data_IF_011751488117
#
_entry.id   IF_011751488117
#
_cell.length_a   1.000
_cell.length_b   1.000
_cell.length_c   1.000
_cell.angle_alpha   90.00
_cell.angle_beta   90.00
_cell.angle_gamma   90.00
#
_symmetry.space_group_name_H-M   'P 1'
#
loop_
_entity.id
_entity.type
_entity.pdbx_description
1 polymer ?
#
# COMPACT_ATOMS: atom_id res chain seq x y z
N UNK A 1 13.12 -29.54 -6.80
CA UNK A 1 12.70 -28.39 -6.70
C UNK A 1 12.13 -27.80 -5.63
N UNK A 2 10.87 -28.42 -4.91
CA UNK A 2 10.36 -28.44 -4.13
C UNK A 2 11.03 -28.28 -2.71
N UNK A 3 12.03 -28.59 -2.18
CA UNK A 3 12.43 -28.39 -1.47
C UNK A 3 13.38 -27.22 -0.74
N UNK A 4 14.04 -26.76 -2.23
CA UNK A 4 14.90 -25.57 -2.27
C UNK A 4 13.59 -24.28 -2.04
N UNK A 5 13.06 -24.23 -2.45
CA UNK A 5 11.92 -23.45 -2.35
C UNK A 5 11.17 -23.10 -0.66
N UNK A 6 11.14 -24.20 -0.23
CA UNK A 6 11.15 -24.29 1.81
C UNK A 6 12.26 -23.54 2.12
N UNK A 7 13.16 -24.40 1.99
CA UNK A 7 14.47 -23.72 2.68
C UNK A 7 14.73 -22.00 2.02
N UNK A 8 14.38 -21.19 1.17
CA UNK A 8 14.70 -20.05 1.30
C UNK A 8 13.52 -19.64 1.87
N UNK A 9 11.81 -19.82 2.09
CA UNK A 9 11.39 -18.91 2.47
C UNK A 9 11.61 -19.29 4.01
N UNK A 10 12.16 -20.47 4.63
CA UNK A 10 12.33 -20.23 6.10
C UNK A 10 13.22 -19.43 6.05
N UNK A 11 14.32 -19.38 5.53
CA UNK A 11 15.71 -18.42 5.36
C UNK A 11 15.12 -17.06 5.39
N UNK A 12 14.09 -16.67 4.83
CA UNK A 12 13.64 -15.17 4.90
C UNK A 12 12.48 -15.23 6.00
N UNK A 13 12.39 -16.47 6.65
CA UNK A 13 10.98 -15.61 7.55
C UNK A 13 11.78 -15.59 9.05
N UNK A 14 13.54 -16.70 9.28
CA UNK A 14 14.18 -16.79 10.12
C UNK A 14 14.83 -15.47 10.00
N UNK A 15 15.48 -14.89 8.94
CA UNK A 15 16.21 -13.45 9.02
C UNK A 15 15.00 -12.49 8.93
N UNK A 16 13.92 -12.29 8.76
CA UNK A 16 13.04 -10.89 9.21
C UNK A 16 12.68 -11.31 10.76
N UNK A 17 12.62 -12.38 11.22
CA UNK A 17 12.44 -12.46 12.67
C UNK A 17 13.57 -12.26 13.57
N UNK A 18 14.55 -11.97 13.07
CA UNK A 18 16.01 -11.42 13.66
C UNK A 18 16.13 -10.34 13.38
N UNK A 19 15.92 -9.85 12.35
CA UNK A 19 15.99 -8.83 12.30
C UNK A 19 14.76 -7.53 12.89
N UNK A 20 13.45 -8.21 12.71
CA UNK A 20 12.44 -7.29 13.28
C UNK A 20 13.05 -7.89 15.00
N UNK A 21 13.69 -8.40 15.98
CA UNK A 21 14.04 -8.68 16.92
C UNK A 21 15.31 -7.59 17.05
N UNK A 22 16.13 -7.19 16.27
CA UNK A 22 17.05 -6.70 16.16
C UNK A 22 15.92 -5.04 16.14
N UNK A 23 15.56 -5.32 15.63
CA UNK A 23 14.78 -3.55 15.57
C UNK A 23 14.03 -2.91 17.20
N UNK A 24 13.19 -4.36 17.44
CA UNK A 24 12.79 -4.24 18.84
C UNK A 24 13.68 -3.88 19.75
N UNK A 25 14.71 -4.80 19.58
CA UNK A 25 16.30 -4.19 21.21
C UNK A 25 16.69 -2.41 20.10
N UNK A 26 16.42 -1.66 20.81
CA UNK A 26 17.19 -0.29 20.72
C UNK A 26 18.27 -0.71 20.08
N UNK A 27 18.91 -0.38 18.83
CA UNK A 27 19.81 -0.66 18.04
C UNK A 27 21.19 -0.19 19.09
N UNK A 28 21.73 0.09 19.66
CA UNK A 28 23.25 0.29 20.15
C UNK A 28 23.86 0.86 19.11
N UNK A 29 23.50 2.24 18.72
CA UNK A 29 24.30 3.20 17.48
C UNK A 29 25.44 3.01 18.11
N UNK A 30 26.18 3.11 19.15
CA UNK A 30 27.64 2.75 19.68
C UNK A 30 28.49 1.21 18.92
N UNK A 31 27.06 0.31 19.14
CA UNK A 31 27.81 -0.76 18.42
C UNK A 31 27.94 -1.39 17.11
N UNK A 32 27.09 -0.10 16.59
CA UNK A 32 27.28 -0.25 15.25
C UNK A 32 28.87 0.69 14.54
N UNK A 33 28.55 1.84 15.25
CA UNK A 33 29.78 2.89 14.93
C UNK A 33 31.35 1.75 14.96
N UNK A 34 31.36 0.65 15.94
CA UNK A 34 32.47 0.14 16.31
C UNK A 34 32.46 -1.29 15.48
N UNK A 35 31.88 -1.32 14.29
CA UNK A 35 31.65 -2.29 12.72
C UNK A 35 33.27 -1.72 11.97
N UNK A 36 33.83 -2.53 11.48
CA UNK A 36 34.69 -2.33 10.63
C UNK A 36 33.49 -1.57 9.07
N UNK A 37 34.20 -0.68 8.92
CA UNK A 37 33.85 0.23 7.26
C UNK A 37 33.11 -0.45 6.30
N UNK A 38 33.30 -1.35 6.16
CA UNK A 38 32.77 -2.56 5.11
C UNK A 38 31.40 -3.16 5.47
N UNK A 39 31.59 -3.85 7.03
CA UNK A 39 30.41 -4.24 7.18
C UNK A 39 29.30 -3.12 7.55
N UNK A 40 29.60 -2.00 8.39
CA UNK A 40 28.83 -1.21 8.80
C UNK A 40 28.10 -0.57 7.03
N UNK A 41 28.57 -0.63 6.05
CA UNK A 41 27.86 -0.32 4.94
C UNK A 41 26.97 -1.21 4.24
N UNK A 42 27.33 -2.18 4.32
CA UNK A 42 26.24 -3.87 4.05
C UNK A 42 25.53 -3.71 5.43
N UNK A 43 25.20 -3.59 6.73
CA UNK A 43 24.43 -3.24 7.43
C UNK A 43 23.68 -2.38 7.12
N UNK A 44 23.70 -0.67 6.94
CA UNK A 44 23.26 -0.09 6.68
C UNK A 44 22.15 -0.11 5.40
N UNK A 45 22.60 -0.56 4.30
CA UNK A 45 21.96 -0.80 2.79
C UNK A 45 20.84 -2.18 3.10
N UNK A 46 20.65 -3.11 4.22
CA UNK A 46 20.18 -4.18 4.82
C UNK A 46 19.59 -3.61 5.74
N UNK A 47 19.44 -2.76 6.12
CA UNK A 47 18.53 -1.67 7.33
C UNK A 47 17.78 -1.16 5.99
N UNK A 48 18.13 -0.30 5.51
CA UNK A 48 17.16 1.01 4.32
C UNK A 48 16.25 -0.05 3.81
N UNK A 49 17.00 -1.35 3.38
CA UNK A 49 15.99 -2.40 2.46
C UNK A 49 15.21 -3.10 3.43
N UNK A 50 15.16 -3.42 4.37
CA UNK A 50 14.49 -4.14 5.22
C UNK A 50 12.95 -3.02 5.90
N UNK A 51 13.50 -1.25 5.76
CA UNK A 51 12.76 -1.02 6.25
C UNK A 51 11.63 -0.13 5.00
N UNK A 52 12.19 -0.74 3.60
CA UNK A 52 11.34 -0.17 2.70
C UNK A 52 10.64 -1.52 2.41
N UNK A 53 11.21 -2.93 2.64
CA UNK A 53 10.24 -3.77 2.50
C UNK A 53 8.81 -3.84 3.10
N UNK A 54 8.88 -3.38 5.13
CA UNK A 54 8.22 -3.84 5.55
C UNK A 54 7.23 -2.43 5.38
N UNK A 55 7.81 -1.00 5.24
CA UNK A 55 6.84 -0.22 4.62
C UNK A 55 5.94 -0.53 3.36
N UNK A 56 6.27 -0.94 2.60
CA UNK A 56 5.82 -1.94 1.54
C UNK A 56 5.12 -2.68 2.15
N UNK A 57 4.88 -3.76 3.03
CA UNK A 57 4.00 -4.83 3.37
C UNK A 57 3.22 -4.07 4.22
N UNK A 58 3.57 -3.08 4.70
CA UNK A 58 2.53 -2.21 5.70
C UNK A 58 1.34 -1.51 5.23
N UNK A 59 1.77 -0.86 3.65
CA UNK A 59 0.90 -0.39 2.82
C UNK A 59 -0.03 -1.13 2.40
N UNK A 60 0.50 -2.72 2.29
CA UNK A 60 -0.18 -3.20 1.05
C UNK A 60 -1.45 -3.71 2.23
N UNK A 61 -1.25 -3.95 3.19
CA UNK A 61 -1.88 -4.83 4.52
C UNK A 61 -2.65 -3.65 5.05
N UNK A 62 -2.69 -2.66 5.32
CA UNK A 62 -2.91 -1.24 6.21
C UNK A 62 -3.33 -0.05 5.15
N UNK A 63 -4.61 0.35 4.58
CA UNK A 63 -5.04 1.39 3.84
C UNK A 63 -4.34 2.57 4.57
N UNK A 64 -4.80 3.08 5.56
CA UNK A 64 -4.24 4.26 6.44
C UNK A 64 -2.39 4.44 6.00
N UNK A 65 -2.11 3.45 5.88
CA UNK A 65 -0.07 3.02 5.82
C UNK A 65 -0.03 3.30 4.38
N UNK A 66 -1.03 2.58 3.33
CA UNK A 66 -0.85 3.14 1.74
C UNK A 66 -1.22 4.74 1.53
N UNK A 67 -2.32 5.18 2.62
CA UNK A 67 -2.33 6.72 2.10
C UNK A 67 -1.24 7.39 2.46
N UNK A 68 -0.92 7.56 3.50
CA UNK A 68 0.52 8.05 3.99
C UNK A 68 1.90 7.64 3.35
N UNK A 69 1.99 6.64 2.05
CA UNK A 69 3.01 6.31 0.93
C UNK A 69 2.89 6.83 0.25
N UNK A 70 1.62 7.10 -0.20
CA UNK A 70 1.04 8.10 -1.65
C UNK A 70 1.19 9.15 -1.29
N UNK A 71 0.60 9.75 -0.40
CA UNK A 71 0.65 11.15 0.00
C UNK A 71 1.53 11.62 1.14
N UNK A 72 2.95 11.83 0.90
CA UNK A 72 3.64 12.27 2.25
C UNK A 72 3.31 12.94 3.29
N UNK A 73 2.41 14.37 2.23
CA UNK A 73 1.51 15.29 2.87
C UNK A 73 0.91 15.28 3.59
N UNK A 74 0.14 14.04 3.88
CA UNK A 74 -1.27 13.89 4.47
C UNK A 74 -1.07 14.38 5.57
N UNK A 75 -2.35 15.27 6.29
CA UNK A 75 -1.65 15.14 7.74
C UNK A 75 -3.34 14.40 8.13
N UNK A 76 -2.68 13.22 9.08
CA UNK A 76 -3.97 12.68 9.49
C UNK A 76 -4.82 12.82 10.74
N UNK A 77 -6.53 12.74 10.76
CA UNK A 77 -7.33 13.15 11.85
C UNK A 77 -7.40 11.57 12.57
N UNK A 78 -8.59 12.01 13.83
CA UNK A 78 -9.20 10.90 14.64
C UNK A 78 -9.62 10.45 13.19
N UNK A 79 -10.95 10.82 12.33
CA UNK A 79 -11.90 10.51 11.11
C UNK A 79 -11.31 9.78 10.37
N UNK A 80 -9.95 9.74 10.03
CA UNK A 80 -9.30 8.99 9.26
C UNK A 80 -8.97 7.83 9.61
N UNK A 81 -8.77 7.74 10.85
CA UNK A 81 -8.08 6.19 11.59
C UNK A 81 -9.43 5.15 11.14
N UNK A 82 -10.41 5.65 11.89
CA UNK A 82 -12.09 5.36 11.74
C UNK A 82 -11.96 5.00 10.54
N UNK A 83 -12.28 5.59 9.38
CA UNK A 83 -12.36 5.32 8.23
C UNK A 83 -11.60 4.53 7.64
N UNK A 84 -10.11 4.39 7.97
CA UNK A 84 -9.02 3.32 7.57
C UNK A 84 -9.71 2.05 8.05
N UNK A 85 -9.73 2.27 9.18
CA UNK A 85 -9.85 0.75 9.71
C UNK A 85 -11.55 0.07 9.21
N UNK A 86 -12.62 0.57 9.27
CA UNK A 86 -13.84 0.10 7.95
C UNK A 86 -13.66 -0.24 6.95
N UNK A 87 -12.36 0.56 6.28
CA UNK A 87 -11.85 0.04 4.75
C UNK A 87 -10.96 -1.44 4.69
N UNK A 88 -10.34 -1.35 5.80
CA UNK A 88 -9.31 -2.41 5.72
C UNK A 88 -10.68 -4.02 6.36
N UNK A 89 -11.60 -3.14 6.66
CA UNK A 89 -12.65 -4.82 7.31
C UNK A 89 -13.67 -4.52 6.04
N UNK A 90 -13.56 -3.71 5.35
CA UNK A 90 -14.16 -3.83 3.67
C UNK A 90 -13.64 -4.77 3.17
N UNK A 91 -11.96 -5.01 2.85
CA UNK A 91 -11.24 -5.14 1.94
C UNK A 91 -10.85 -6.14 2.06
N UNK A 92 -10.89 -6.99 3.55
CA UNK A 92 -11.24 -8.62 3.79
C UNK A 92 -12.54 -8.84 3.70
N UNK A 93 -13.66 -8.10 3.04
CA UNK A 93 -15.28 -8.69 3.53
C UNK A 93 -15.58 -9.37 5.02
N UNK A 94 -15.06 -8.26 6.11
CA UNK A 94 -15.55 -8.71 7.17
C UNK A 94 -17.00 -7.73 6.99
N UNK A 95 -16.80 -6.57 6.67
CA UNK A 95 -18.19 -6.17 6.32
C UNK A 95 -18.54 -5.88 5.07
N UNK A 96 -19.91 -5.66 4.25
CA UNK A 96 -20.42 -5.71 3.20
C UNK A 96 -20.80 -5.08 2.61
N UNK A 97 -21.11 -3.73 3.51
CA UNK A 97 -21.58 -2.33 3.00
C UNK A 97 -20.71 -1.73 4.67
N UNK A 98 -21.04 -0.32 3.73
CA UNK A 98 -20.60 0.73 4.77
C UNK A 98 -20.87 2.08 4.37
N UNK A 99 -21.73 3.14 4.84
CA UNK A 99 -22.10 4.24 4.41
C UNK A 99 -21.03 4.98 5.09
N UNK A 100 -20.55 6.34 4.55
CA UNK A 100 -19.42 7.10 5.21
C UNK A 100 -20.03 8.26 4.99
N UNK A 101 -20.69 9.21 6.36
CA UNK A 101 -20.92 10.42 6.35
C UNK A 101 -20.27 11.38 6.92
N UNK A 102 -19.65 12.21 5.81
CA UNK A 102 -18.46 13.21 6.71
C UNK A 102 -18.86 14.76 5.95
N UNK A 103 -18.45 15.89 6.62
CA UNK A 103 -18.51 17.04 6.30
C UNK A 103 -18.17 17.14 4.91
N UNK A 104 -18.09 18.11 4.07
CA UNK A 104 -17.52 18.23 2.92
C UNK A 104 -16.12 18.82 3.35
N UNK A 105 -14.92 18.96 2.80
CA UNK A 105 -13.45 19.44 2.79
C UNK A 105 -12.40 18.03 3.25
N UNK A 106 -13.22 17.16 4.01
CA UNK A 106 -12.89 16.04 5.20
C UNK A 106 -12.28 15.04 4.51
N UNK A 107 -11.55 14.93 3.05
CA UNK A 107 -10.86 13.69 2.21
C UNK A 107 -11.76 12.87 1.66
N UNK A 108 -13.35 12.80 2.12
CA UNK A 108 -14.14 11.81 1.91
C UNK A 108 -13.97 10.73 0.39
N UNK A 109 -14.22 11.91 -0.39
CA UNK A 109 -13.73 11.99 -1.60
C UNK A 109 -13.17 10.95 -2.27
N UNK A 110 -11.98 11.71 -1.87
CA UNK A 110 -10.45 11.46 -2.11
C UNK A 110 -10.11 9.75 -1.44
N UNK A 111 -10.32 9.58 -0.50
CA UNK A 111 -10.97 8.19 0.00
C UNK A 111 -11.82 6.90 -0.02
N UNK A 112 -12.33 7.26 -0.49
CA UNK A 112 -13.85 6.72 -1.07
C UNK A 112 -13.55 6.24 -2.54
N UNK A 113 -13.38 7.37 -2.87
CA UNK A 113 -13.70 7.19 -4.53
C UNK A 113 -12.38 7.40 -5.52
N UNK A 114 -10.96 7.27 -5.01
CA UNK A 114 -10.18 7.64 -5.11
C UNK A 114 -8.59 6.33 -4.65
N UNK A 115 -8.24 6.46 -3.64
CA UNK A 115 -7.53 6.09 -2.85
C UNK A 115 -7.83 4.34 -2.61
N UNK A 116 -9.38 4.19 -1.97
CA UNK A 116 -9.34 2.68 -2.28
C UNK A 116 -9.88 1.51 -3.32
N UNK A 117 -10.16 2.24 -4.40
CA UNK A 117 -10.48 2.01 -5.32
C UNK A 117 -9.01 1.58 -5.87
N UNK A 118 -8.38 2.42 -5.45
CA UNK A 118 -6.30 1.70 -5.83
C UNK A 118 -6.00 0.87 -5.58
N UNK A 119 -5.86 1.07 -3.73
CA UNK A 119 -5.68 -0.04 -3.09
C UNK A 119 -6.06 -1.13 -3.11
N UNK A 120 -7.64 -1.56 -2.88
CA UNK A 120 -8.21 -2.58 -3.18
C UNK A 120 -7.99 -3.31 -4.34
N UNK A 121 -7.94 -2.86 -6.20
CA UNK A 121 -6.75 -3.28 -7.13
C UNK A 121 -5.88 -3.73 -6.98
N UNK A 122 -5.02 -3.15 -5.82
CA UNK A 122 -3.46 -3.36 -5.75
C UNK A 122 -3.49 -4.77 -5.20
N UNK A 123 -4.53 -4.92 -4.64
CA UNK A 123 -4.44 -6.14 -3.32
C UNK A 123 -4.99 -7.47 -4.21
N UNK A 124 -5.76 -6.90 -5.13
CA UNK A 124 -6.84 -8.22 -5.81
C UNK A 124 -6.65 -6.95 -7.62
N UNK A 125 -5.90 -7.97 -8.68
CA UNK A 125 -6.27 -7.05 -9.91
C UNK A 125 -7.07 -7.51 -10.24
N UNK A 126 -7.89 -8.91 -9.95
CA UNK A 126 -9.15 -9.24 -10.88
C UNK A 126 -10.52 -8.80 -10.33
N UNK A 127 -10.00 -7.92 -9.26
CA UNK A 127 -11.50 -7.02 -8.58
C UNK A 127 -11.48 -5.88 -9.52
N UNK A 128 -13.48 -6.21 -9.82
CA UNK A 128 -13.96 -5.48 -10.89
C UNK A 128 -14.51 -4.30 -9.58
N UNK A 129 -14.26 -2.71 -10.23
CA UNK A 129 -15.20 -1.89 -9.36
C UNK A 129 -15.85 -1.10 -10.43
N UNK A 130 -17.61 -1.17 -9.63
CA UNK A 130 -18.41 -0.22 -10.76
C UNK A 130 -18.27 1.45 -9.53
N UNK A 131 -17.88 2.40 -10.05
CA UNK A 131 -18.15 3.43 -9.22
C UNK A 131 -19.43 4.49 -9.77
N UNK A 132 -20.28 5.04 -8.75
CA UNK A 132 -21.28 5.37 -9.35
C UNK A 132 -21.76 6.91 -9.12
N UNK A 133 -21.82 8.31 -9.57
CA UNK A 133 -21.76 9.18 -8.68
C UNK A 133 -23.56 10.17 -9.60
N UNK A 134 -23.88 11.29 -9.44
CA UNK A 134 -24.99 12.05 -9.78
C UNK A 134 -24.44 12.70 -10.87
N UNK A 135 -23.05 12.32 -11.81
CA UNK A 135 -22.89 12.53 -12.93
C UNK A 135 -21.96 12.25 -13.40
N UNK A 136 -22.24 11.48 -14.89
CA UNK A 136 -20.93 10.86 -15.88
C UNK A 136 -19.48 11.58 -15.52
N UNK A 137 -19.93 12.68 -15.45
CA UNK A 137 -18.54 13.60 -15.91
C UNK A 137 -17.76 13.27 -14.26
N UNK A 138 -18.32 13.41 -13.14
CA UNK A 138 -17.60 13.28 -11.97
C UNK A 138 -17.21 11.80 -11.70
N UNK A 139 -17.94 10.83 -12.12
CA UNK A 139 -17.15 9.52 -12.69
C UNK A 139 -16.30 8.94 -13.01
N UNK A 140 -16.20 9.95 -14.45
CA UNK A 140 -15.05 9.70 -15.42
C UNK A 140 -13.95 10.22 -14.59
N UNK A 141 -14.03 11.98 -14.07
CA UNK A 141 -12.99 11.90 -13.40
C UNK A 141 -12.36 11.36 -11.82
N UNK A 142 -13.44 10.92 -11.02
CA UNK A 142 -12.60 10.20 -10.32
C UNK A 142 -11.95 8.75 -10.67
N UNK A 143 -12.08 8.01 -11.53
CA UNK A 143 -11.85 7.20 -12.54
C UNK A 143 -10.83 6.91 -13.13
N UNK A 144 -10.59 8.47 -13.88
CA UNK A 144 -9.03 8.66 -14.51
C UNK A 144 -8.15 9.17 -12.88
N UNK A 145 -8.31 9.38 -11.88
CA UNK A 145 -7.70 9.81 -10.80
C UNK A 145 -7.30 8.10 -10.32
N UNK A 146 -7.92 7.53 -9.92
CA UNK A 146 -7.74 6.56 -9.64
C UNK A 146 -6.59 5.38 -10.76
N UNK A 147 -6.79 5.67 -11.96
CA UNK A 147 -6.18 5.52 -12.74
C UNK A 147 -4.78 5.79 -13.09
N UNK A 148 -4.66 7.12 -13.20
CA UNK A 148 -3.24 8.05 -12.95
C UNK A 148 -2.76 7.82 -11.33
N UNK A 149 -3.27 7.57 -10.38
CA UNK A 149 -2.89 7.09 -9.02
C UNK A 149 -1.55 5.86 -9.37
N UNK A 150 -2.48 4.26 -10.28
CA UNK A 150 -2.22 3.01 -9.99
C UNK A 150 -0.92 3.17 -11.15
N UNK A 151 -1.11 3.85 -11.94
CA UNK A 151 0.19 4.16 -13.14
C UNK A 151 1.13 4.90 -12.51
N UNK A 152 1.57 5.49 -11.39
CA UNK A 152 2.11 6.01 -10.47
C UNK A 152 3.54 5.53 -10.26
N UNK A 153 4.49 6.05 -9.99
CA UNK A 153 6.16 5.12 -9.71
C UNK A 153 5.62 4.65 -8.00
N UNK A 154 5.12 5.66 -7.13
CA UNK A 154 5.20 5.65 -5.71
C UNK A 154 3.88 4.26 -5.65
N UNK A 155 2.91 4.09 -6.30
CA UNK A 155 1.92 3.18 -6.32
C UNK A 155 2.88 1.91 -6.94
N UNK A 156 3.53 1.86 -7.70
CA UNK A 156 4.18 0.35 -8.49
C UNK A 156 5.33 0.25 -7.69
N UNK A 157 5.83 0.93 -6.42
CA UNK A 157 6.69 0.34 -5.50
C UNK A 157 5.98 -0.41 -4.47
N UNK A 158 4.97 -0.44 -4.78
CA UNK A 158 3.98 -0.68 -3.13
C UNK A 158 3.49 -2.49 -3.87
N UNK A 159 2.78 -1.96 -5.06
CA UNK A 159 1.71 -2.69 -5.67
C UNK A 159 2.33 -3.26 -7.73
N UNK A 160 2.82 -4.94 -7.98
CA UNK A 160 2.87 -4.86 -8.91
C UNK A 160 1.72 -5.08 -10.22
N UNK A 161 0.73 -4.23 -9.82
CA UNK A 161 -0.54 -3.86 -10.56
C UNK A 161 -0.22 -3.05 -12.37
N UNK A 162 0.00 -3.43 -13.01
CA UNK A 162 -0.36 -2.26 -14.26
C UNK A 162 -1.47 -2.29 -14.89
N UNK A 163 -1.72 -1.19 -15.93
CA UNK A 163 -2.55 -1.20 -16.78
C UNK A 163 -2.48 -2.02 -17.72
N UNK A 164 -3.87 -2.82 -18.32
CA UNK A 164 -3.50 -2.77 -19.99
C UNK A 164 -3.42 -1.94 -20.82
N UNK A 165 -2.44 -2.21 -21.64
CA UNK A 165 -1.84 -0.93 -22.58
C UNK A 165 -3.80 -0.54 -23.82
N UNK A 166 -4.18 -1.76 -23.93
CA UNK A 166 -5.16 -1.82 -24.90
C UNK A 166 -6.67 -1.76 -24.17
N UNK A 167 -6.75 -1.37 -23.28
CA UNK A 167 -7.70 -0.93 -22.18
C UNK A 167 -7.95 0.43 -21.31
N UNK A 168 -7.66 1.84 -22.19
CA UNK A 168 -7.17 2.92 -21.40
C UNK A 168 -8.18 4.01 -21.74
N UNK A 169 -9.56 3.70 -22.14
CA UNK A 169 -10.39 4.65 -22.18
C UNK A 169 -10.74 5.13 -20.49
N UNK A 170 -11.42 6.71 -20.65
CA UNK A 170 -11.58 7.36 -19.35
C UNK A 170 -12.48 6.69 -18.66
N UNK A 171 -13.60 6.32 -19.13
CA UNK A 171 -14.81 5.95 -18.14
C UNK A 171 -14.63 4.12 -18.28
N UNK A 172 -14.00 3.58 -18.76
CA UNK A 172 -13.71 2.17 -18.23
C UNK A 172 -11.99 1.71 -18.71
N UNK A 173 -11.36 1.24 -17.63
CA UNK A 173 -9.67 0.62 -18.25
C UNK A 173 -9.89 -0.55 -17.59
N UNK A 174 -8.80 -1.56 -17.52
CA UNK A 174 -8.55 -2.59 -16.68
C UNK A 174 -7.09 -2.60 -16.54
N UNK A 175 -6.60 -3.34 -15.74
CA UNK A 175 -5.23 -4.11 -15.01
C UNK A 175 -4.91 -4.80 -16.03
N UNK A 176 -3.82 -5.32 -16.26
CA UNK A 176 -3.04 -6.83 -16.96
C UNK A 176 -2.87 -7.55 -15.85
N UNK A 177 -2.84 -8.65 -16.34
CA UNK A 177 -3.25 -10.22 -15.08
C UNK A 177 -1.77 -10.49 -15.31
#
# INVERSE_FOLDING_TARGET
>A
MVKSLKIIIRLKTTCKKILQKIFQMQIDIDKINKLPPDVRDRFQKLLIKYKEEDKKELAQNDFLAFVKTIWPEFIEGAHHKTIADKFNKLATGEIKRLIVNMPPRHTKSEFASTLLPAWMIGKNPKLKIIQTTHTGELAVRFGRKAKTLIDSPEYQQIFKTRLREDSQAAGRWETAQ
#
